data_IF_220712793628
#
_entry.id   IF_220712793628
#
_cell.length_a   1.000
_cell.length_b   1.000
_cell.length_c   1.000
_cell.angle_alpha   90.00
_cell.angle_beta   90.00
_cell.angle_gamma   90.00
#
_symmetry.space_group_name_H-M   'P 1'
#
loop_
_entity.id
_entity.type
_entity.pdbx_description
1 polymer ?
#
# COMPACT_ATOMS: atom_id res chain seq x y z
N UNK A 1 -21.47 24.76 0.03
CA UNK A 1 -20.86 24.40 -1.19
C UNK A 1 -19.37 25.63 -0.82
N UNK A 2 -18.92 25.68 -0.08
CA UNK A 2 -17.39 26.07 -0.22
C UNK A 2 -16.12 25.30 0.14
N UNK A 3 -15.95 25.06 -1.17
CA UNK A 3 -15.06 24.06 -1.81
C UNK A 3 -13.27 24.75 -0.76
N UNK A 4 -13.22 23.76 0.25
CA UNK A 4 -11.61 23.57 0.52
C UNK A 4 -10.77 22.53 -0.89
N UNK A 5 -10.52 23.31 -2.10
CA UNK A 5 -9.22 22.43 -3.23
C UNK A 5 -8.16 22.24 -2.38
N UNK A 6 -8.57 21.54 -1.28
CA UNK A 6 -7.29 20.11 -1.11
C UNK A 6 -7.15 19.64 -2.93
N UNK A 7 -5.69 20.10 -2.98
CA UNK A 7 -5.43 19.28 -4.49
C UNK A 7 -5.49 17.62 -4.43
N UNK A 8 -6.74 17.15 -4.93
CA UNK A 8 -6.73 16.16 -4.95
C UNK A 8 -5.36 15.16 -5.97
N UNK A 9 -4.57 14.17 -5.24
CA UNK A 9 -3.94 13.81 -6.46
C UNK A 9 -4.46 12.55 -7.07
N UNK A 10 -5.50 12.08 -7.19
CA UNK A 10 -6.06 11.06 -7.87
C UNK A 10 -7.79 11.34 -7.88
N UNK A 11 -8.13 11.18 -8.95
CA UNK A 11 -10.15 10.93 -9.27
C UNK A 11 -10.40 9.41 -9.88
N UNK A 12 -11.26 8.43 -9.76
CA UNK A 12 -11.50 7.65 -9.64
C UNK A 12 -12.65 7.99 -10.90
N UNK A 13 -13.39 9.46 -10.90
CA UNK A 13 -14.11 9.73 -11.66
C UNK A 13 -14.18 10.26 -12.88
N UNK A 14 -14.76 9.64 -14.27
CA UNK A 14 -14.38 10.16 -15.74
C UNK A 14 -16.14 11.37 -15.32
N UNK A 15 -15.72 11.69 -16.89
CA UNK A 15 -16.52 12.94 -17.24
C UNK A 15 -18.17 12.63 -16.67
N UNK A 16 -18.55 11.53 -16.42
CA UNK A 16 -19.68 11.20 -16.18
C UNK A 16 -20.09 11.18 -14.69
N UNK A 17 -18.97 11.61 -13.95
CA UNK A 17 -18.97 11.77 -12.09
C UNK A 17 -18.67 10.02 -11.95
N UNK A 18 -19.08 8.80 -12.74
CA UNK A 18 -19.07 7.66 -12.03
C UNK A 18 -17.70 7.14 -12.04
N UNK A 19 -17.15 5.88 -11.28
CA UNK A 19 -15.92 5.15 -11.27
C UNK A 19 -15.72 3.98 -12.06
N UNK A 20 -16.98 3.85 -12.97
CA UNK A 20 -17.22 2.61 -13.84
C UNK A 20 -16.14 2.56 -14.70
N UNK A 21 -15.45 3.40 -15.50
CA UNK A 21 -14.51 3.25 -16.10
C UNK A 21 -13.10 2.86 -15.67
N UNK A 22 -13.04 3.40 -14.84
CA UNK A 22 -11.61 2.99 -13.76
C UNK A 22 -11.89 1.35 -13.62
N UNK A 23 -13.05 0.96 -13.16
CA UNK A 23 -12.86 -0.61 -12.64
C UNK A 23 -12.68 -1.54 -13.89
N UNK A 24 -13.00 -0.89 -15.13
CA UNK A 24 -12.83 -1.63 -16.77
C UNK A 24 -11.65 -1.33 -16.88
N UNK A 25 -10.84 -0.19 -16.88
CA UNK A 25 -9.23 -0.11 -17.46
C UNK A 25 -8.20 -0.59 -16.25
N UNK A 26 -8.33 -0.42 -15.44
CA UNK A 26 -7.70 -1.49 -14.18
C UNK A 26 -8.02 -2.85 -14.29
N UNK A 27 -8.79 -3.50 -14.55
CA UNK A 27 -9.19 -5.27 -14.92
C UNK A 27 -8.57 -5.63 -16.14
N UNK A 28 -9.03 -4.70 -16.69
CA UNK A 28 -8.11 -4.91 -18.46
C UNK A 28 -6.58 -4.95 -18.68
N UNK A 29 -5.84 -3.69 -17.97
CA UNK A 29 -4.91 -3.11 -17.92
C UNK A 29 -4.23 -4.30 -17.07
N UNK A 30 -4.72 -5.18 -15.74
CA UNK A 30 -4.18 -6.27 -14.75
C UNK A 30 -4.20 -7.67 -15.83
N UNK A 31 -4.84 -7.84 -16.23
CA UNK A 31 -4.80 -9.36 -17.62
C UNK A 31 -3.55 -8.80 -18.05
N UNK A 32 -3.02 -7.46 -18.59
CA UNK A 32 -2.19 -7.23 -19.44
C UNK A 32 -1.01 -7.97 -18.38
N UNK A 33 -1.18 -7.08 -17.32
CA UNK A 33 0.22 -7.41 -16.77
C UNK A 33 0.68 -8.90 -16.07
N UNK A 34 -0.72 -9.02 -15.51
CA UNK A 34 -0.30 -10.69 -14.96
C UNK A 34 0.42 -11.36 -16.63
N UNK A 35 -0.53 -11.39 -17.32
CA UNK A 35 -0.10 -12.20 -18.59
C UNK A 35 1.64 -11.71 -19.10
N UNK A 36 1.89 -10.89 -18.80
CA UNK A 36 3.89 -9.92 -19.41
C UNK A 36 3.99 -10.42 -17.75
N UNK A 37 3.90 -10.54 -16.65
CA UNK A 37 4.62 -10.99 -15.48
C UNK A 37 4.67 -12.79 -15.58
N UNK A 38 3.57 -13.08 -15.98
CA UNK A 38 3.79 -14.89 -15.97
C UNK A 38 4.83 -15.36 -17.35
N UNK A 39 4.91 -14.34 -18.35
CA UNK A 39 6.04 -15.05 -19.45
C UNK A 39 7.43 -15.37 -18.35
N UNK A 40 7.91 -14.91 -17.32
CA UNK A 40 9.16 -14.90 -16.78
C UNK A 40 9.01 -16.46 -15.72
N UNK A 41 10.05 -17.07 -15.92
CA UNK A 41 9.89 -18.55 -15.04
C UNK A 41 10.00 -18.55 -13.74
N UNK A 42 11.39 -16.80 -13.29
CA UNK A 42 10.92 -16.68 -12.18
C UNK A 42 9.84 -16.39 -10.86
N UNK A 43 9.26 -16.52 -11.70
CA UNK A 43 7.90 -16.44 -11.05
C UNK A 43 7.26 -17.91 -10.25
N UNK A 44 7.23 -19.00 -11.35
CA UNK A 44 7.25 -20.20 -11.11
C UNK A 44 7.93 -20.97 -9.50
N UNK A 45 9.55 -20.44 -10.44
CA UNK A 45 11.02 -20.94 -9.61
C UNK A 45 10.26 -20.72 -8.06
N UNK A 46 9.80 -19.44 -7.80
CA UNK A 46 9.50 -18.68 -6.51
C UNK A 46 8.58 -19.38 -5.76
N UNK A 47 7.14 -19.30 -6.53
CA UNK A 47 5.97 -20.19 -5.94
C UNK A 47 6.26 -21.75 -5.49
N UNK A 48 7.23 -23.05 -6.18
CA UNK A 48 7.68 -23.57 -5.79
C UNK A 48 9.09 -23.62 -4.22
N UNK A 49 9.40 -22.62 -4.56
CA UNK A 49 10.25 -22.04 -3.52
C UNK A 49 9.25 -22.14 -2.18
N UNK A 50 8.60 -21.49 -2.42
CA UNK A 50 7.28 -21.25 -1.07
C UNK A 50 6.90 -22.19 -0.46
N UNK A 51 6.36 -23.24 -1.67
CA UNK A 51 5.49 -24.24 -1.54
C UNK A 51 6.21 -25.37 -0.55
N UNK A 52 7.31 -25.04 -1.34
CA UNK A 52 9.06 -26.38 0.48
C UNK A 52 8.63 -26.20 1.35
N UNK A 53 8.49 -24.65 2.10
CA UNK A 53 8.86 -23.50 3.28
C UNK A 53 7.73 -23.54 3.82
N UNK A 54 6.65 -23.60 3.37
CA UNK A 54 5.13 -22.70 4.42
C UNK A 54 4.05 -23.65 3.85
N UNK A 55 3.08 -23.86 5.23
CA UNK A 55 2.43 -24.81 4.74
C UNK A 55 1.22 -23.80 3.69
N UNK A 56 0.83 -22.66 3.82
CA UNK A 56 -0.13 -21.80 3.28
C UNK A 56 0.88 -20.65 2.31
N UNK A 57 0.92 -21.49 1.05
CA UNK A 57 1.25 -20.90 -0.17
C UNK A 57 0.86 -19.64 -0.60
N UNK A 58 0.69 -18.45 -0.85
CA UNK A 58 -0.42 -18.01 -1.69
C UNK A 58 -0.26 -18.34 -3.09
N UNK A 59 -1.67 -17.48 -3.67
CA UNK A 59 -1.54 -17.65 -5.20
C UNK A 59 -0.64 -16.96 -6.04
N UNK A 60 0.11 -17.59 -7.31
CA UNK A 60 1.17 -17.34 -7.58
C UNK A 60 1.02 -15.85 -8.38
N UNK A 61 -0.08 -15.12 -8.75
CA UNK A 61 -0.57 -14.03 -8.93
C UNK A 61 -0.32 -12.55 -7.69
N UNK A 62 0.00 -13.10 -7.01
CA UNK A 62 0.67 -12.28 -5.40
C UNK A 62 2.35 -11.94 -5.77
N UNK A 63 2.92 -13.32 -6.01
CA UNK A 63 4.20 -13.09 -6.06
C UNK A 63 4.42 -12.61 -7.27
N UNK A 64 3.87 -12.39 -8.14
CA UNK A 64 3.63 -11.56 -9.45
C UNK A 64 3.72 -10.03 -9.25
N UNK A 65 2.66 -10.00 -8.13
CA UNK A 65 2.57 -8.30 -7.63
C UNK A 65 3.91 -8.16 -7.23
N UNK A 66 4.80 -9.13 -5.87
CA UNK A 66 5.66 -8.79 -5.56
C UNK A 66 6.87 -8.49 -6.38
N UNK A 67 7.00 -9.18 -7.21
CA UNK A 67 8.01 -9.12 -7.88
C UNK A 67 8.67 -8.04 -8.68
N UNK A 68 7.04 -7.73 -9.68
CA UNK A 68 6.72 -6.49 -9.92
C UNK A 68 7.14 -5.12 -8.87
N UNK A 69 6.34 -5.60 -7.94
CA UNK A 69 7.34 -4.39 -6.75
C UNK A 69 8.32 -4.03 -6.28
N UNK A 70 9.30 -5.49 -6.72
CA UNK A 70 10.81 -5.44 -5.98
C UNK A 70 11.00 -4.36 -7.76
N UNK A 71 11.00 -4.21 -8.69
CA UNK A 71 11.26 -3.60 -9.85
C UNK A 71 10.68 -2.35 -10.20
N UNK A 72 9.83 -1.80 -9.48
CA UNK A 72 9.31 -0.41 -9.14
C UNK A 72 9.68 0.11 -8.03
N UNK A 73 9.99 -0.42 -6.63
CA UNK A 73 10.75 0.38 -5.72
C UNK A 73 12.56 0.16 -5.90
N UNK A 74 12.23 -0.37 -6.92
CA UNK A 74 14.33 0.19 -7.14
C UNK A 74 14.63 1.24 -8.21
N UNK A 75 13.29 1.11 -9.12
CA UNK A 75 13.32 2.13 -9.98
C UNK A 75 13.10 3.73 -9.39
N UNK A 76 12.25 3.68 -8.54
CA UNK A 76 12.04 5.29 -7.43
C UNK A 76 13.07 5.21 -6.09
N UNK A 77 13.81 4.27 -5.71
CA UNK A 77 14.24 4.66 -4.48
C UNK A 77 15.88 3.86 -4.35
N UNK A 78 16.15 2.81 -5.54
CA UNK A 78 17.82 2.40 -5.81
C UNK A 78 18.70 3.32 -5.27
N UNK A 79 18.34 4.56 -6.29
CA UNK A 79 19.37 5.99 -5.55
C UNK A 79 19.57 6.43 -4.25
N UNK A 80 18.70 6.19 -3.51
CA UNK A 80 18.63 6.62 -2.01
C UNK A 80 19.10 5.42 -1.33
N UNK A 81 19.13 4.25 -1.25
CA UNK A 81 19.07 3.29 -0.78
C UNK A 81 20.92 2.59 -0.23
N UNK A 82 21.71 4.24 0.09
CA UNK A 82 22.93 4.08 0.66
C UNK A 82 23.33 3.21 1.93
N UNK A 83 24.25 2.86 2.09
CA UNK A 83 24.46 2.52 3.26
C UNK A 83 24.44 2.76 4.85
N UNK A 84 24.78 4.29 4.38
CA UNK A 84 24.72 5.44 5.33
C UNK A 84 23.14 5.44 5.72
N UNK A 85 22.31 5.74 4.71
CA UNK A 85 21.11 5.60 4.78
C UNK A 85 20.15 4.61 5.61
N UNK A 86 20.49 3.14 5.37
CA UNK A 86 19.55 2.29 5.90
C UNK A 86 19.97 2.33 7.66
N UNK A 87 21.72 2.51 7.89
CA UNK A 87 21.94 2.81 9.38
C UNK A 87 21.23 3.73 10.18
N UNK A 88 21.55 4.90 9.17
CA UNK A 88 20.50 5.90 10.41
C UNK A 88 19.64 5.65 10.43
N UNK A 89 18.43 5.46 9.20
CA UNK A 89 17.15 4.63 9.48
C UNK A 89 17.22 3.51 10.69
N UNK A 90 17.91 2.56 10.50
CA UNK A 90 17.73 1.78 11.74
C UNK A 90 17.76 2.20 13.25
N UNK A 91 18.43 3.54 13.33
CA UNK A 91 18.67 4.19 14.32
C UNK A 91 17.26 4.64 14.71
N UNK A 92 17.41 5.32 13.52
CA UNK A 92 15.52 6.07 13.83
C UNK A 92 14.44 5.50 14.14
N UNK A 93 14.25 3.92 13.63
CA UNK A 93 13.37 2.36 13.89
C UNK A 93 13.38 2.82 15.28
N UNK A 94 14.53 2.26 15.67
CA UNK A 94 15.13 1.94 17.37
C UNK A 94 14.54 2.99 18.42
N UNK A 95 14.72 4.18 18.39
CA UNK A 95 14.46 5.32 19.02
C UNK A 95 12.55 5.49 18.76
N UNK A 96 12.04 5.45 17.24
CA UNK A 96 11.10 5.29 17.52
C UNK A 96 10.34 3.88 18.35
N UNK A 97 10.99 2.53 18.31
CA UNK A 97 10.45 2.00 19.60
C UNK A 97 10.13 2.34 21.04
N UNK A 98 10.98 2.91 21.29
CA UNK A 98 11.17 3.81 22.87
C UNK A 98 10.41 5.11 22.77
N UNK A 99 9.15 5.43 22.22
CA UNK A 99 8.04 6.24 21.90
C UNK A 99 7.15 5.93 22.78
N UNK A 100 7.81 6.86 23.98
CA UNK A 100 7.17 6.52 25.62
C UNK A 100 6.58 7.29 26.00
N UNK A 101 5.77 7.83 26.81
CA UNK A 101 4.53 8.19 27.67
C UNK A 101 4.33 9.34 27.16
N UNK A 102 5.06 10.49 26.86
CA UNK A 102 4.43 12.26 26.76
C UNK A 102 4.00 12.37 25.43
N UNK A 103 3.36 13.66 25.07
CA UNK A 103 3.27 14.18 24.29
C UNK A 103 3.97 15.03 23.42
N UNK A 104 5.39 15.50 24.53
CA UNK A 104 6.36 16.47 23.76
C UNK A 104 7.34 15.33 23.26
N UNK A 105 7.31 14.30 23.76
CA UNK A 105 8.54 13.29 23.07
C UNK A 105 8.07 13.00 22.16
N UNK A 106 6.79 12.39 21.55
CA UNK A 106 6.19 12.47 20.58
C UNK A 106 6.19 13.19 19.01
N UNK A 107 6.61 14.51 19.66
CA UNK A 107 6.86 15.49 19.10
C UNK A 107 8.39 15.74 18.74
N UNK A 108 8.91 15.36 19.63
CA UNK A 108 10.48 15.05 19.27
C UNK A 108 10.80 14.05 18.40
N UNK A 109 10.49 13.15 18.66
CA UNK A 109 11.08 11.74 17.42
C UNK A 109 10.12 12.28 16.42
N UNK A 110 9.29 12.65 16.17
CA UNK A 110 8.82 13.08 14.74
C UNK A 110 9.07 14.25 13.99
N UNK A 111 9.89 14.94 14.92
CA UNK A 111 10.29 16.18 13.95
C UNK A 111 12.18 15.26 13.65
N UNK A 112 12.54 14.54 14.67
CA UNK A 112 13.90 13.75 14.20
C UNK A 112 13.76 12.92 12.96
N UNK A 113 12.30 12.36 12.85
CA UNK A 113 12.02 11.68 11.36
C UNK A 113 11.49 12.72 10.37
N UNK A 114 10.93 13.72 10.49
CA UNK A 114 11.51 14.66 9.76
C UNK A 114 12.96 15.24 9.06
N UNK A 115 13.66 15.67 9.84
CA UNK A 115 15.03 15.74 9.65
C UNK A 115 15.60 14.41 8.92
N UNK A 116 15.77 13.45 9.71
CA UNK A 116 16.60 12.05 8.42
C UNK A 116 15.38 12.11 7.39
N UNK A 117 14.21 11.83 7.59
CA UNK A 117 13.64 11.88 6.19
C UNK A 117 14.17 13.01 5.07
N UNK A 118 14.39 13.90 5.41
CA UNK A 118 15.10 15.41 4.53
C UNK A 118 16.51 15.22 3.79
N UNK A 119 17.15 14.84 4.88
CA UNK A 119 18.37 14.82 4.70
C UNK A 119 18.89 13.20 4.89
N UNK A 120 18.33 12.81 4.65
CA UNK A 120 19.25 11.48 4.82
C UNK A 120 18.44 10.28 3.69
N UNK A 121 17.58 10.02 4.01
CA UNK A 121 16.61 9.08 3.18
C UNK A 121 15.72 9.34 1.90
N UNK A 122 15.33 11.34 1.80
CA UNK A 122 15.47 11.58 0.85
C UNK A 122 16.36 12.49 -0.75
N UNK A 123 17.56 12.12 -0.07
CA UNK A 123 18.58 12.59 -0.37
C UNK A 123 19.39 11.47 -1.60
N UNK A 124 18.67 11.60 -2.89
CA UNK A 124 19.47 11.13 -4.32
C UNK A 124 21.03 11.29 -4.03
N UNK A 125 21.65 9.73 -4.55
CA UNK A 125 23.43 9.80 -4.99
C UNK A 125 23.02 9.27 -6.47
N UNK A 126 24.25 9.40 -7.36
CA UNK A 126 24.36 9.03 -8.22
C UNK A 126 24.67 7.59 -8.21
N UNK A 127 23.52 7.12 -9.46
CA UNK A 127 23.66 5.58 -9.73
C UNK A 127 24.90 4.93 -10.23
N UNK A 128 25.47 4.66 -9.35
CA UNK A 128 26.39 3.62 -9.84
C UNK A 128 25.99 2.48 -8.71
N UNK A 129 25.46 1.40 -9.23
CA UNK A 129 25.74 0.12 -9.45
C UNK A 129 24.94 -1.00 -10.47
N UNK A 130 25.83 -1.52 -10.61
CA UNK A 130 24.99 -3.25 -11.31
C UNK A 130 23.87 -3.87 -10.87
N UNK A 131 22.93 -3.93 -11.14
CA UNK A 131 21.39 -4.84 -10.53
C UNK A 131 22.31 -5.99 -10.19
N UNK A 132 22.18 -6.21 -8.65
CA UNK A 132 23.09 -6.97 -7.88
C UNK A 132 22.23 -7.10 -6.27
N UNK A 133 22.23 -8.33 -5.51
CA UNK A 133 21.61 -8.84 -4.56
C UNK A 133 22.07 -8.23 -3.57
N UNK A 134 22.79 -7.80 -3.11
CA UNK A 134 23.57 -6.51 -2.21
C UNK A 134 22.68 -5.09 -2.05
N UNK A 135 22.73 -4.78 -3.38
CA UNK A 135 21.70 -3.23 -3.94
C UNK A 135 20.21 -3.43 -3.00
N UNK A 136 19.55 -4.82 -3.70
CA UNK A 136 18.26 -5.27 -3.10
C UNK A 136 18.66 -5.59 -1.80
N UNK A 137 19.12 -5.86 -1.37
CA UNK A 137 19.35 -5.45 0.54
C UNK A 137 19.54 -4.33 0.92
N UNK A 138 19.80 -3.73 0.65
CA UNK A 138 20.20 -2.28 1.16
C UNK A 138 19.19 -1.25 0.66
N UNK A 139 18.55 -1.47 -0.30
CA UNK A 139 16.98 -1.18 -0.75
C UNK A 139 16.27 -1.78 0.27
N UNK A 140 15.70 -2.83 0.60
CA UNK A 140 15.16 -3.56 1.04
C UNK A 140 15.28 -2.72 2.67
N UNK A 141 16.43 -2.58 3.26
CA UNK A 141 16.89 -2.09 4.63
C UNK A 141 16.19 -0.73 4.48
N UNK A 142 16.54 0.19 3.76
CA UNK A 142 15.71 1.42 3.02
C UNK A 142 14.63 1.85 3.75
N UNK A 143 13.71 0.82 2.78
CA UNK A 143 12.41 0.89 2.82
C UNK A 143 11.73 0.54 4.41
N UNK A 144 12.40 -0.73 4.48
CA UNK A 144 12.25 -0.79 6.34
C UNK A 144 12.03 0.31 7.54
N UNK A 145 13.40 0.84 6.81
CA UNK A 145 13.68 2.17 7.82
C UNK A 145 13.26 3.54 7.92
N UNK A 146 12.21 3.20 6.81
CA UNK A 146 11.25 4.88 5.76
C UNK A 146 9.98 4.66 7.08
N UNK A 147 9.53 3.47 7.43
CA UNK A 147 8.34 3.53 8.23
C UNK A 147 7.47 3.15 7.39
N UNK A 148 7.33 3.29 6.01
CA UNK A 148 6.34 3.31 4.98
C UNK A 148 5.59 1.66 3.96
N UNK A 149 6.60 1.15 4.37
CA UNK A 149 6.58 -0.62 3.69
C UNK A 149 6.74 -1.14 4.62
N UNK A 150 5.99 -1.73 5.38
CA UNK A 150 6.29 -2.05 6.76
C UNK A 150 6.25 -4.06 6.27
N UNK A 151 4.61 -4.12 5.66
CA UNK A 151 4.34 -5.41 5.01
C UNK A 151 5.05 -5.61 3.65
N UNK A 152 5.00 -4.48 2.71
CA UNK A 152 5.85 -4.81 1.64
C UNK A 152 7.46 -5.61 1.67
N UNK A 153 7.48 -4.83 2.73
CA UNK A 153 9.46 -4.96 3.08
C UNK A 153 9.55 -6.90 3.77
N UNK A 154 8.44 -7.03 4.42
CA UNK A 154 8.31 -8.62 4.92
C UNK A 154 7.77 -9.47 4.24
N UNK A 155 7.19 -9.31 2.56
CA UNK A 155 6.93 -10.11 1.83
C UNK A 155 8.58 -9.70 1.00
N UNK A 156 9.17 -8.53 0.56
CA UNK A 156 10.38 -8.76 -0.05
C UNK A 156 11.22 -8.91 0.48
N UNK A 157 11.26 -9.50 2.03
CA UNK A 157 12.60 -10.14 1.93
C UNK A 157 12.52 -11.56 1.82
N UNK A 158 11.09 -12.42 1.73
CA UNK A 158 11.13 -13.64 1.38
C UNK A 158 12.18 -13.83 -0.27
N UNK A 159 11.44 -12.70 -0.97
CA UNK A 159 12.17 -12.74 -1.99
C UNK A 159 13.88 -13.36 -1.95
N UNK A 160 14.60 -11.63 -1.39
CA UNK A 160 15.68 -11.79 -0.98
C UNK A 160 16.36 -13.07 -0.44
N UNK A 161 15.81 -14.44 0.24
CA UNK A 161 16.20 -14.62 0.70
C UNK A 161 16.06 -16.24 0.17
N UNK A 162 14.78 -16.05 -1.57
CA UNK A 162 14.94 -16.93 -2.25
C UNK A 162 16.03 -16.82 -3.14
N UNK A 163 16.72 -15.65 -3.28
CA UNK A 163 17.22 -15.09 -4.51
C UNK A 163 19.00 -15.04 -3.87
N UNK A 164 19.12 -15.35 -2.53
CA UNK A 164 20.67 -15.40 -1.58
C UNK A 164 20.79 -17.23 -1.70
N UNK A 165 19.76 -17.82 -2.05
CA UNK A 165 19.96 -19.63 -2.64
C UNK A 165 20.37 -19.77 -3.79
N UNK A 166 20.38 -18.81 -5.10
CA UNK A 166 20.55 -18.82 -5.96
C UNK A 166 22.27 -18.62 -6.39
N UNK A 167 22.60 -19.49 -7.42
CA UNK A 167 24.20 -18.59 -8.37
C UNK A 167 24.06 -17.08 -8.64
N UNK A 168 24.90 -16.39 -7.97
CA UNK A 168 24.82 -15.06 -8.38
C UNK A 168 24.42 -14.11 -9.81
N UNK A 169 25.23 -15.02 -10.82
CA UNK A 169 24.65 -14.70 -11.77
C UNK A 169 22.75 -14.87 -11.89
N UNK A 170 22.24 -15.84 -11.68
CA UNK A 170 20.92 -16.25 -11.91
C UNK A 170 20.36 -14.89 -10.98
N UNK A 171 20.51 -14.64 -9.84
CA UNK A 171 19.76 -14.02 -9.08
C UNK A 171 19.83 -12.85 -9.82
N UNK A 172 20.94 -11.84 -10.24
CA UNK A 172 21.20 -10.79 -10.75
C UNK A 172 20.52 -10.51 -12.36
N UNK A 173 19.92 -11.55 -13.20
CA UNK A 173 19.47 -12.02 -13.88
C UNK A 173 18.08 -11.70 -13.31
N UNK A 174 17.25 -12.21 -12.67
CA UNK A 174 15.85 -12.79 -12.11
C UNK A 174 15.85 -10.76 -11.54
N UNK A 175 16.92 -10.10 -10.68
CA UNK A 175 16.60 -8.74 -10.51
C UNK A 175 16.57 -7.53 -11.96
N UNK A 176 17.19 -8.01 -12.46
CA UNK A 176 17.43 -7.39 -13.73
C UNK A 176 15.87 -7.36 -14.59
N UNK A 177 15.60 -8.62 -14.51
CA UNK A 177 13.95 -8.78 -15.70
C UNK A 177 13.27 -7.97 -14.63
N UNK A 178 13.07 -8.09 -13.49
CA UNK A 178 11.67 -7.48 -12.61
C UNK A 178 11.98 -5.84 -13.01
N UNK A 179 13.52 -5.17 -13.07
CA UNK A 179 13.58 -3.90 -13.03
C UNK A 179 13.71 -3.22 -14.69
N UNK A 180 12.89 -4.76 -15.34
CA UNK A 180 12.91 -3.84 -16.87
C UNK A 180 11.56 -4.21 -17.24
N UNK A 181 10.77 -5.08 -16.42
CA UNK A 181 9.22 -4.89 -16.42
C UNK A 181 8.42 -3.80 -15.85
N UNK A 182 9.08 -3.77 -14.67
CA UNK A 182 8.77 -1.99 -13.59
C UNK A 182 9.26 -1.44 -14.91
N UNK A 183 10.12 -1.07 -15.62
CA UNK A 183 10.07 0.13 -16.80
C UNK A 183 8.95 -0.03 -17.67
N UNK A 184 8.56 -1.17 -17.86
CA UNK A 184 7.50 -1.46 -19.15
C UNK A 184 6.34 -1.06 -18.69
N UNK A 185 5.89 -1.45 -16.92
CA UNK A 185 4.56 -1.65 -16.62
C UNK A 185 4.42 0.28 -15.92
N UNK A 186 5.23 0.81 -15.73
CA UNK A 186 5.42 2.80 -15.54
C UNK A 186 4.83 3.15 -16.56
N UNK A 187 5.79 3.06 -18.11
CA UNK A 187 4.84 3.22 -19.06
C UNK A 187 3.98 3.13 -19.65
N UNK A 188 3.57 1.75 -19.86
CA UNK A 188 2.56 1.56 -19.89
C UNK A 188 1.02 1.45 -18.91
N UNK A 189 1.19 1.93 -17.84
CA UNK A 189 0.20 2.11 -16.82
C UNK A 189 0.01 3.37 -16.88
N UNK A 190 1.39 4.71 -17.34
CA UNK A 190 0.48 5.80 -17.56
C UNK A 190 -0.11 6.12 -18.62
N UNK A 191 -0.49 4.54 -19.76
CA UNK A 191 -0.99 4.73 -21.01
C UNK A 191 -2.42 4.57 -20.76
N UNK A 192 -2.43 3.47 -19.67
CA UNK A 192 -4.05 2.89 -19.30
C UNK A 192 -4.33 3.61 -17.84
N UNK A 193 -3.64 4.30 -17.17
CA UNK A 193 -4.20 4.44 -15.91
C UNK A 193 -3.91 5.93 -15.63
N UNK A 194 -3.59 6.93 -16.56
CA UNK A 194 -3.16 7.78 -15.96
C UNK A 194 -4.01 9.35 -16.04
N UNK A 195 -4.68 8.63 -16.69
CA UNK A 195 -6.05 10.00 -16.64
C UNK A 195 -6.57 10.20 -15.36
N UNK A 196 -6.52 8.89 -14.32
CA UNK A 196 -6.81 8.56 -13.13
C UNK A 196 -6.00 9.55 -11.78
N UNK A 197 -5.16 9.96 -12.20
CA UNK A 197 -3.80 9.99 -11.51
C UNK A 197 -2.62 11.28 -12.34
N UNK A 198 -3.37 12.23 -12.92
CA UNK A 198 -2.75 13.58 -13.46
C UNK A 198 -2.28 14.24 -12.52
N UNK A 199 -2.82 14.71 -11.27
CA UNK A 199 -2.64 15.54 -10.95
C UNK A 199 -1.69 15.00 -9.42
N UNK A 200 -1.05 13.80 -9.55
CA UNK A 200 -0.11 13.37 -8.93
C UNK A 200 1.55 14.39 -8.77
N UNK A 201 1.81 14.45 -9.98
CA UNK A 201 3.03 15.16 -10.32
C UNK A 201 2.64 16.71 -9.42
N UNK A 202 1.73 17.41 -10.02
CA UNK A 202 1.84 18.88 -9.82
C UNK A 202 1.40 18.62 -8.00
N UNK A 203 0.56 17.84 -7.09
CA UNK A 203 0.53 18.01 -6.07
C UNK A 203 2.00 17.58 -5.42
N UNK A 204 3.09 16.85 -5.72
CA UNK A 204 4.06 16.17 -5.04
C UNK A 204 4.87 18.03 -5.07
N UNK A 205 4.67 18.45 -6.52
CA UNK A 205 5.76 20.38 -7.27
C UNK A 205 5.29 21.16 -5.33
N UNK A 206 4.15 21.34 -6.00
CA UNK A 206 3.39 22.20 -5.18
C UNK A 206 3.83 21.91 -3.46
N UNK A 207 3.55 21.03 -2.93
CA UNK A 207 3.58 20.38 -1.84
C UNK A 207 5.28 20.17 -1.00
N UNK A 208 6.53 20.11 -1.87
CA UNK A 208 7.36 19.87 -2.00
C UNK A 208 8.23 20.79 -0.63
N UNK A 209 7.68 21.68 -0.19
CA UNK A 209 8.39 22.62 0.27
C UNK A 209 7.93 22.61 1.89
N UNK A 210 6.25 22.34 1.55
CA UNK A 210 5.27 21.81 2.84
C UNK A 210 5.66 20.43 3.65
N UNK A 211 6.14 19.70 2.73
CA UNK A 211 6.43 18.31 3.04
C UNK A 211 8.16 18.82 3.58
N UNK A 212 8.66 19.36 3.72
CA UNK A 212 10.08 19.42 4.21
C UNK A 212 10.19 19.34 5.44
N UNK A 213 11.20 18.12 6.34
CA UNK A 213 10.56 17.96 8.07
C UNK A 213 9.59 17.31 8.01
N UNK A 214 8.16 17.00 6.91
CA UNK A 214 7.11 16.36 7.71
C UNK A 214 7.60 14.86 8.14
N UNK A 215 7.46 13.79 9.18
CA UNK A 215 7.33 12.85 8.92
C UNK A 215 6.71 11.30 8.13
N UNK A 216 5.79 12.08 7.12
CA UNK A 216 5.56 11.32 6.32
C UNK A 216 5.77 12.04 4.92
N UNK A 217 6.62 12.49 4.88
CA UNK A 217 7.21 12.94 3.81
C UNK A 217 7.15 11.62 2.40
N UNK A 218 7.95 11.07 3.22
CA UNK A 218 8.23 9.64 2.02
C UNK A 218 6.89 9.25 1.28
N UNK A 219 5.67 9.06 2.05
CA UNK A 219 4.28 8.70 2.16
C UNK A 219 3.73 9.77 1.10
N UNK A 220 3.83 10.97 1.38
CA UNK A 220 3.39 11.89 0.89
C UNK A 220 3.87 12.40 -0.59
N UNK A 221 5.20 11.93 -1.02
CA UNK A 221 5.81 12.47 -2.39
C UNK A 221 5.84 10.94 -3.18
N UNK A 222 5.34 9.74 -2.69
CA UNK A 222 5.08 8.92 -3.80
C UNK A 222 4.75 9.18 -4.92
N UNK A 223 5.35 8.36 -6.00
CA UNK A 223 5.66 9.03 -6.93
C UNK A 223 4.38 7.93 -8.05
N UNK A 224 3.91 8.73 -9.29
CA UNK A 224 2.71 8.11 -9.59
C UNK A 224 2.42 6.86 -10.19
N UNK A 225 3.77 5.94 -10.20
CA UNK A 225 3.90 4.83 -10.97
C UNK A 225 3.69 3.41 -9.55
N UNK A 226 3.98 4.15 -8.53
CA UNK A 226 3.34 3.82 -7.07
C UNK A 226 2.15 3.54 -7.23
N UNK A 227 0.59 4.26 -7.26
CA UNK A 227 -0.09 4.79 -7.00
C UNK A 227 -0.72 3.71 -8.23
N UNK A 228 -0.18 3.71 -9.30
CA UNK A 228 -0.69 2.51 -10.64
C UNK A 228 -0.44 1.19 -10.19
N UNK A 229 1.08 0.84 -9.49
CA UNK A 229 0.78 -0.26 -8.92
C UNK A 229 0.24 -0.62 -7.76
N UNK A 230 -0.31 -0.07 -6.75
CA UNK A 230 -1.35 0.07 -5.88
C UNK A 230 -2.59 -0.18 -6.48
N UNK A 231 -2.95 -0.03 -7.57
CA UNK A 231 -4.44 0.28 -8.24
C UNK A 231 -4.40 -1.49 -8.75
N UNK A 232 -3.43 -1.82 -9.73
CA UNK A 232 -3.05 -3.21 -10.19
C UNK A 232 -2.84 -4.25 -8.95
N UNK A 233 -2.27 -4.06 -8.39
CA UNK A 233 -2.39 -4.66 -6.92
C UNK A 233 -3.58 -4.70 -5.91
N UNK A 234 -4.35 -4.21 -5.78
CA UNK A 234 -5.54 -3.80 -5.25
C UNK A 234 -6.59 -4.67 -6.18
N UNK A 235 -6.98 -4.41 -7.48
CA UNK A 235 -7.49 -5.61 -8.71
C UNK A 235 -6.67 -7.09 -8.23
N UNK A 236 -5.48 -7.18 -8.29
CA UNK A 236 -5.13 -9.01 -8.38
C UNK A 236 -5.49 -9.24 -6.62
N UNK A 237 -5.21 -8.55 -5.84
CA UNK A 237 -5.96 -9.07 -4.42
C UNK A 237 -7.43 -9.36 -4.57
N UNK A 238 -8.16 -8.54 -4.71
CA UNK A 238 -9.63 -9.09 -5.20
C UNK A 238 -9.28 -10.04 -5.93
N UNK A 239 -9.12 -10.10 -7.15
CA UNK A 239 -9.25 -11.65 -7.82
C UNK A 239 -8.77 -12.63 -7.02
N UNK A 240 -7.59 -12.53 -6.40
CA UNK A 240 -7.32 -13.98 -5.83
C UNK A 240 -7.64 -14.60 -4.71
N UNK A 241 -8.22 -13.12 -3.43
CA UNK A 241 -9.09 -13.50 -2.27
C UNK A 241 -10.73 -13.46 -2.44
N UNK A 242 -11.18 -13.49 -3.85
CA UNK A 242 -12.28 -13.12 -4.08
C UNK A 242 -13.32 -14.78 -3.73
N UNK A 243 -13.05 -15.84 -4.04
CA UNK A 243 -13.61 -17.04 -3.16
C UNK A 243 -13.63 -17.30 -2.12
N UNK A 244 -12.65 -16.44 -1.72
CA UNK A 244 -12.33 -16.78 -0.12
C UNK A 244 -13.29 -16.05 0.70
N UNK A 245 -13.34 -14.71 -0.07
CA UNK A 245 -13.82 -13.67 0.54
C UNK A 245 -15.76 -13.94 0.57
N UNK A 246 -15.99 -14.71 -0.68
CA UNK A 246 -17.43 -15.06 -0.92
C UNK A 246 -17.66 -16.10 -0.01
N UNK A 247 -16.91 -17.10 0.20
CA UNK A 247 -17.22 -17.91 0.94
C UNK A 247 -17.13 -17.89 2.56
N UNK A 248 -16.92 -16.69 2.98
CA UNK A 248 -16.81 -16.21 4.44
C UNK A 248 -18.15 -15.80 5.16
N UNK A 249 -18.31 -16.54 6.27
CA UNK A 249 -19.63 -16.98 6.53
C UNK A 249 -19.77 -15.12 7.75
N UNK A 250 -18.72 -14.74 7.75
CA UNK A 250 -19.22 -13.10 8.33
C UNK A 250 -18.22 -12.05 7.45
N UNK A 251 -18.72 -11.07 6.96
CA UNK A 251 -18.82 -10.28 6.23
C UNK A 251 -18.45 -8.59 7.30
N UNK A 252 -17.41 -7.73 6.67
CA UNK A 252 -16.97 -6.89 7.68
C UNK A 252 -16.58 -5.38 6.66
N UNK A 253 -17.41 -4.31 6.56
CA UNK A 253 -16.95 -2.93 6.01
C UNK A 253 -16.13 -2.31 6.90
N UNK A 254 -15.17 -2.15 6.63
CA UNK A 254 -13.74 -1.29 7.35
C UNK A 254 -14.27 -0.09 6.14
N UNK A 255 -14.41 1.02 7.11
CA UNK A 255 -14.72 2.75 6.48
C UNK A 255 -13.60 3.60 6.84
N UNK A 256 -12.86 4.49 6.27
CA UNK A 256 -11.76 5.15 6.78
C UNK A 256 -12.37 6.21 7.64
N UNK A 257 -11.79 6.70 8.93
CA UNK A 257 -12.38 8.11 9.43
C UNK A 257 -12.60 9.10 8.62
N UNK A 258 -11.93 9.91 7.89
CA UNK A 258 -11.96 10.80 6.74
C UNK A 258 -13.49 10.57 6.07
N UNK A 259 -13.61 9.61 6.03
CA UNK A 259 -15.30 9.63 5.25
C UNK A 259 -16.33 10.25 6.00
N UNK A 260 -16.03 10.61 7.49
CA UNK A 260 -17.08 11.55 8.32
C UNK A 260 -17.20 12.61 7.57
N UNK A 261 -18.67 13.32 7.57
CA UNK A 261 -19.07 13.79 6.86
C UNK A 261 -19.24 15.55 8.09
N UNK A 262 -18.27 14.89 9.62
CA UNK A 262 -18.42 15.75 10.53
C UNK A 262 -17.19 15.62 11.18
N UNK A 263 -16.82 16.64 12.17
CA UNK A 263 -15.83 16.73 13.06
C UNK A 263 -16.09 15.82 14.02
N UNK A 264 -14.87 15.02 14.74
CA UNK A 264 -14.99 14.39 15.69
C UNK A 264 -15.79 14.24 17.00
N UNK A 265 -16.02 15.53 17.31
CA UNK A 265 -17.31 16.46 18.67
C UNK A 265 -18.87 16.03 18.06
N UNK A 266 -19.06 16.01 16.72
CA UNK A 266 -20.32 16.60 16.19
C UNK A 266 -20.93 15.04 15.85
N UNK A 267 -19.85 14.27 15.63
CA UNK A 267 -20.34 12.74 14.93
C UNK A 267 -20.84 12.25 15.66
N UNK A 268 -21.85 11.03 15.82
CA UNK A 268 -22.35 10.71 17.16
C UNK A 268 -22.06 8.72 16.58
N UNK A 269 -20.85 8.97 16.18
CA UNK A 269 -20.15 7.41 16.02
C UNK A 269 -19.99 7.22 17.32
N UNK A 270 -20.43 5.80 17.87
CA UNK A 270 -19.73 5.07 19.41
C UNK A 270 -18.45 4.30 18.92
N UNK A 271 -17.59 4.50 20.10
CA UNK A 271 -16.50 2.81 20.07
C UNK A 271 -16.74 1.90 20.22
N UNK A 272 -16.30 1.35 19.23
CA UNK A 272 -16.75 -0.52 19.14
C UNK A 272 -16.02 -1.36 18.70
N UNK A 273 -14.99 -2.47 19.55
CA UNK A 273 -14.10 -2.75 19.09
C UNK A 273 -12.51 -1.80 18.86
N UNK A 274 -11.87 -2.04 17.92
CA UNK A 274 -11.18 -1.71 16.90
C UNK A 274 -11.63 -0.13 16.12
N UNK A 275 -12.33 -0.07 16.23
CA UNK A 275 -13.12 1.08 15.81
C UNK A 275 -14.22 1.66 16.36
N UNK A 276 -15.36 2.47 15.26
CA UNK A 276 -16.62 2.87 15.53
C UNK A 276 -17.47 2.48 14.58
N UNK A 277 -18.88 2.26 15.14
CA UNK A 277 -20.24 2.39 14.72
C UNK A 277 -21.02 3.45 14.06
N UNK A 278 -21.25 3.77 12.78
CA UNK A 278 -22.12 5.00 12.80
C UNK A 278 -23.34 4.95 13.19
N UNK A 279 -24.30 6.11 14.13
CA UNK A 279 -25.20 6.13 14.52
C UNK A 279 -25.92 7.35 13.66
N UNK A 280 -26.00 7.11 12.50
CA UNK A 280 -26.81 8.15 11.73
C UNK A 280 -27.25 9.32 11.82
N UNK A 281 -25.79 10.06 12.06
CA UNK A 281 -26.39 11.66 12.93
C UNK A 281 -26.60 12.60 11.70
N UNK A 282 -26.15 12.36 9.97
CA UNK A 282 -26.55 12.82 8.99
C UNK A 282 -26.79 11.63 7.68
N UNK A 283 -28.03 12.12 6.97
CA UNK A 283 -28.19 11.47 5.93
C UNK A 283 -27.59 12.00 5.02
N UNK A 284 -26.65 13.07 4.72
CA UNK A 284 -25.84 13.35 3.78
C UNK A 284 -24.44 12.82 3.46
N UNK A 285 -24.01 11.99 4.78
CA UNK A 285 -22.38 11.46 5.41
C UNK A 285 -22.86 9.98 4.53
N UNK A 286 -21.48 9.67 3.42
CA UNK A 286 -21.14 8.84 3.21
C UNK A 286 -21.15 7.76 4.05
N UNK A 287 -20.34 7.36 4.91
CA UNK A 287 -20.14 6.50 5.93
C UNK A 287 -22.03 5.90 6.37
N UNK A 288 -22.89 6.88 6.23
CA UNK A 288 -24.17 6.66 6.69
C UNK A 288 -24.70 5.49 5.35
N UNK A 289 -24.61 6.36 4.66
CA UNK A 289 -24.74 5.71 2.91
C UNK A 289 -24.74 4.23 3.12
N UNK A 290 -22.67 3.77 3.14
CA UNK A 290 -22.43 2.76 2.81
C UNK A 290 -22.64 2.14 4.19
N UNK A 291 -23.15 2.59 5.37
CA UNK A 291 -23.47 1.69 6.14
C UNK A 291 -25.11 0.81 6.46
N UNK A 292 -26.17 1.45 5.80
CA UNK A 292 -26.98 1.31 5.51
C UNK A 292 -27.39 0.43 4.11
N UNK A 293 -26.08 0.65 3.30
CA UNK A 293 -26.00 -0.55 1.89
C UNK A 293 -25.79 -2.02 2.51
N UNK A 294 -24.43 -2.08 3.64
CA UNK A 294 -23.94 -3.12 3.97
C UNK A 294 -24.43 -3.89 4.88
N UNK A 295 -25.03 -3.37 5.71
CA UNK A 295 -26.49 -3.98 6.68
C UNK A 295 -28.03 -4.45 5.74
N UNK A 296 -28.23 -3.82 4.62
CA UNK A 296 -29.09 -4.76 3.71
C UNK A 296 -28.53 -6.11 3.34
N UNK A 297 -27.07 -6.23 3.27
CA UNK A 297 -26.25 -6.95 2.85
C UNK A 297 -25.60 -8.07 4.03
N UNK A 298 -26.65 -8.00 5.16
CA UNK A 298 -26.09 -8.63 6.48
C UNK A 298 -24.72 -8.84 6.43
N UNK A 299 -24.15 -7.50 6.37
CA UNK A 299 -22.46 -7.25 6.63
C UNK A 299 -22.19 -5.98 7.89
N UNK A 300 -21.81 -6.03 8.89
CA UNK A 300 -21.43 -5.15 10.04
C UNK A 300 -20.51 -4.09 9.41
N UNK A 301 -20.43 -2.95 9.99
CA UNK A 301 -19.67 -1.85 9.28
C UNK A 301 -19.05 -1.49 10.40
N UNK A 302 -17.56 -1.14 10.13
CA UNK A 302 -16.69 -0.84 11.17
C UNK A 302 -15.55 0.45 10.42
N UNK A 303 -16.00 1.72 11.18
CA UNK A 303 -14.92 2.93 11.07
C UNK A 303 -13.63 3.04 11.59
N UNK A 304 -12.56 2.81 10.91
CA UNK A 304 -11.22 2.48 11.15
C UNK A 304 -10.88 3.79 11.17
N UNK A 305 -10.19 4.55 12.44
CA UNK A 305 -9.36 5.37 12.66
C UNK A 305 -8.13 5.71 12.06
N UNK A 306 -7.50 4.63 11.90
CA UNK A 306 -5.95 4.39 11.56
C UNK A 306 -5.80 3.18 11.20
N UNK A 307 -5.09 2.78 10.56
CA UNK A 307 -4.71 1.57 9.11
C UNK A 307 -3.89 0.64 10.40
N UNK A 308 -3.18 1.73 11.06
CA UNK A 308 -3.12 0.15 12.20
C UNK A 308 -3.43 0.02 13.99
N UNK A 309 -4.68 0.20 13.83
CA UNK A 309 -5.72 0.28 14.75
C UNK A 309 -6.80 -0.78 13.70
N UNK A 310 -6.68 -1.13 12.35
CA UNK A 310 -7.83 -1.52 11.89
C UNK A 310 -7.81 -3.38 12.15
N UNK A 311 -6.78 -3.85 12.78
CA UNK A 311 -6.65 -5.45 13.26
C UNK A 311 -6.13 -5.34 14.55
N UNK A 312 -6.97 -6.49 15.42
CA UNK A 312 -6.82 -6.66 16.29
C UNK A 312 -5.14 -7.16 16.33
N UNK A 313 -4.30 -7.80 17.68
CA UNK A 313 -3.20 -8.20 18.00
C UNK A 313 -3.14 -9.64 17.73
N UNK A 314 -4.61 -10.03 17.95
CA UNK A 314 -4.34 -11.59 17.48
C UNK A 314 -4.64 -12.58 16.34
N UNK A 315 -4.30 -12.92 15.56
CA UNK A 315 -4.63 -13.81 13.86
C UNK A 315 -6.37 -14.29 14.51
N UNK A 316 -6.83 -13.98 14.04
CA UNK A 316 -8.39 -14.89 13.70
C UNK A 316 -8.26 -16.25 12.89
N UNK A 317 -9.06 -16.91 13.19
CA UNK A 317 -9.29 -18.14 12.16
C UNK A 317 -9.22 -17.50 11.05
N UNK A 318 -8.35 -18.72 9.92
CA UNK A 318 -8.08 -18.44 9.04
C UNK A 318 -9.50 -18.90 8.06
N UNK A 319 -10.49 -18.08 6.87
CA UNK A 319 -11.65 -18.57 6.24
C UNK A 319 -12.84 -17.81 6.97
N UNK A 320 -12.98 -17.33 7.90
CA UNK A 320 -14.03 -17.18 9.01
C UNK A 320 -15.02 -15.91 8.19
N UNK A 321 -13.57 -14.72 8.28
CA UNK A 321 -14.31 -13.41 7.79
C UNK A 321 -13.77 -12.37 6.95
N UNK A 322 -14.43 -12.62 6.01
CA UNK A 322 -14.57 -11.54 4.39
C UNK A 322 -14.20 -10.04 4.99
N UNK A 323 -13.59 -9.42 5.07
CA UNK A 323 -13.68 -7.60 4.83
C UNK A 323 -13.66 -7.06 3.64
N UNK A 324 -14.66 -5.87 3.52
CA UNK A 324 -13.96 -4.82 2.30
C UNK A 324 -13.48 -3.98 3.09
N UNK A 325 -11.72 -3.85 2.83
CA UNK A 325 -11.65 -2.49 3.28
C UNK A 325 -11.44 -1.02 1.80
N UNK A 326 -11.88 0.13 3.00
CA UNK A 326 -12.26 1.27 1.60
C UNK A 326 -10.65 2.10 2.54
N UNK A 327 -9.63 2.09 1.29
CA UNK A 327 -9.24 2.92 1.82
C UNK A 327 -8.21 4.03 0.23
N UNK A 328 -7.64 4.86 0.71
CA UNK A 328 -6.83 5.45 -0.29
C UNK A 328 -5.64 4.72 -1.17
N UNK A 329 -5.62 5.14 -2.14
CA UNK A 329 -4.61 4.27 -3.30
C UNK A 329 -3.43 3.80 -2.53
N UNK A 330 -2.71 4.08 -2.40
CA UNK A 330 -1.23 4.03 -1.57
C UNK A 330 -1.16 2.75 -0.62
N UNK A 331 -2.46 3.12 0.34
CA UNK A 331 -2.41 1.80 1.25
C UNK A 331 -3.49 0.41 0.93
N UNK A 332 -3.43 0.49 0.06
CA UNK A 332 -4.78 -0.67 -0.55
C UNK A 332 -3.88 -1.92 -0.29
N UNK A 333 -2.40 -1.98 -0.68
CA UNK A 333 -1.54 -3.25 -1.10
C UNK A 333 -1.07 -3.77 0.33
N UNK A 334 -0.63 -2.66 1.12
CA UNK A 334 0.04 -3.21 2.84
C UNK A 334 -1.34 -3.51 3.37
N UNK A 335 -2.69 -2.81 3.56
CA UNK A 335 -3.61 -3.09 4.30
C UNK A 335 -4.56 -4.29 3.88
N UNK A 336 -4.25 -4.85 2.42
CA UNK A 336 -4.50 -6.10 1.87
C UNK A 336 -3.71 -7.24 2.71
N UNK A 337 -2.27 -6.87 2.35
CA UNK A 337 -1.54 -7.82 3.13
C UNK A 337 -1.75 -8.13 3.84
N UNK A 338 -1.82 -7.06 4.88
CA UNK A 338 -1.95 -6.71 6.66
C UNK A 338 -3.17 -7.86 7.11
N UNK A 339 -3.88 -7.73 6.21
CA UNK A 339 -5.21 -8.22 6.46
C UNK A 339 -5.50 -9.50 6.49
N UNK A 340 -4.41 -10.31 5.35
CA UNK A 340 -4.46 -11.39 4.99
C UNK A 340 -3.52 -12.34 6.72
N UNK A 341 -2.27 -11.89 6.60
CA UNK A 341 -1.85 -11.94 7.42
C UNK A 341 -2.07 -12.27 9.14
N UNK A 342 -3.39 -11.47 8.90
CA UNK A 342 -4.06 -11.33 10.09
C UNK A 342 -5.52 -12.40 10.19
N UNK A 343 -5.78 -13.58 8.90
CA UNK A 343 -6.39 -14.35 8.81
C UNK A 343 -7.63 -13.84 8.25
N UNK A 344 -7.67 -12.24 7.95
CA UNK A 344 -8.77 -12.16 7.08
C UNK A 344 -9.20 -12.75 5.82
N UNK A 345 -9.97 -12.59 5.09
CA UNK A 345 -10.14 -12.84 3.19
C UNK A 345 -10.73 -11.03 2.79
N UNK A 346 -9.45 -10.19 2.28
CA UNK A 346 -9.79 -9.05 2.02
C UNK A 346 -10.26 -8.89 0.52
N UNK A 347 -10.97 -7.83 0.32
CA UNK A 347 -11.65 -7.08 -0.53
C UNK A 347 -11.14 -5.55 -0.55
N UNK A 348 -9.70 -5.43 -1.14
CA UNK A 348 -9.42 -3.48 -1.36
C UNK A 348 -10.08 -2.89 -2.55
N UNK A 349 -11.08 -2.17 -2.17
CA UNK A 349 -12.10 -1.03 -2.71
C UNK A 349 -11.70 0.41 -2.39
N UNK A 350 -10.91 1.14 -3.33
CA UNK A 350 -10.49 2.39 -3.82
C UNK A 350 -11.89 3.29 -2.98
N UNK A 351 -11.32 4.24 -2.15
CA UNK A 351 -11.69 5.58 -1.88
C UNK A 351 -11.78 6.36 -3.43
N UNK A 352 -13.00 7.11 -3.37
CA UNK A 352 -12.88 7.75 -5.11
C UNK A 352 -12.09 8.83 -5.19
N UNK A 353 -12.03 9.64 -4.56
CA UNK A 353 -10.83 10.56 -4.03
C UNK A 353 -10.30 10.79 -2.55
N UNK A 354 -8.89 11.49 -2.54
CA UNK A 354 -8.94 11.87 -1.43
C UNK A 354 -8.50 13.50 -1.95
N UNK A 355 -9.26 13.63 -0.34
CA UNK A 355 -9.27 15.32 0.07
C UNK A 355 -8.06 15.11 1.57
N UNK A 356 -6.79 15.42 0.92
CA UNK A 356 -5.21 15.46 1.41
C UNK A 356 -5.76 16.93 2.61
#
# INVERSE_FOLDING_TARGET
MRGNNGELTYSLTGDDGGAGQYFRDVALFTDEVLMKLHEDPSIAKFSRYIALRKPEAWNPDIYALEWLMIGVLWNVYNTRATAGSVSAGRLLSSLYRHRSRSRRARRAVDWLKGIAGTTVLARRHQASERIQLQSLARLLGWLTASGEFEQETGRLKIWLDFLRGLPGKESAGILHRAVQKATWFERRSLECLGSYTSQVETYIEHNHQRLKWQENRIFCSRERVEYHLNMVGAEIMNRVFHDGFRAASEKIVFLPICMRNKSAEACRAVPEGQGYVCRRCSKTCRVHAVTAMAEACDSKVLIIPHASTAFGKERIPEGKVGIVGIACVLNLISGGYKAREMGYLPQCVLLHYQAV
#
